data_IF_664568980773
#
_entry.id   IF_664568980773
#
_cell.length_a   1.000
_cell.length_b   1.000
_cell.length_c   1.000
_cell.angle_alpha   90.00
_cell.angle_beta   90.00
_cell.angle_gamma   90.00
#
_symmetry.space_group_name_H-M   'P 1'
#
loop_
_entity.id
_entity.type
_entity.pdbx_description
1 polymer ?
#
# COMPACT_ATOMS: atom_id res chain seq x y z
N UNK A 1 -2.56 -13.77 7.49
CA UNK A 1 -2.74 -12.74 6.47
C UNK A 1 -1.32 -13.08 5.45
N UNK A 2 -0.94 -13.66 5.79
CA UNK A 2 0.87 -14.44 4.91
C UNK A 2 -0.12 -15.65 3.79
N UNK A 3 -0.66 -15.91 4.44
CA UNK A 3 -1.18 -17.49 3.63
C UNK A 3 -1.92 -16.81 2.55
N UNK A 4 -2.88 -16.20 2.91
CA UNK A 4 -4.14 -15.46 1.63
C UNK A 4 -3.11 -14.56 0.70
N UNK A 5 -2.20 -13.92 1.21
CA UNK A 5 -1.49 -12.80 0.56
C UNK A 5 -0.95 -13.76 -0.46
N UNK A 6 -0.03 -15.41 -0.17
CA UNK A 6 0.73 -16.42 -1.24
C UNK A 6 -0.31 -16.90 -1.51
N UNK A 7 -1.48 -16.95 -1.85
CA UNK A 7 -2.72 -17.30 -3.07
C UNK A 7 -3.04 -16.56 -3.65
N UNK A 8 -3.21 -15.22 -3.60
CA UNK A 8 -2.93 -13.98 -5.02
C UNK A 8 -2.04 -14.12 -5.41
N UNK A 9 -2.04 -14.20 -6.83
CA UNK A 9 -1.32 -14.41 -8.23
C UNK A 9 -0.98 -12.68 -8.02
N UNK A 10 0.31 -12.46 -7.88
CA UNK A 10 0.93 -10.85 -7.73
C UNK A 10 2.31 -10.84 -8.54
N UNK A 11 2.52 -9.70 -8.71
CA UNK A 11 4.06 -9.65 -9.24
C UNK A 11 4.97 -8.76 -8.50
N UNK A 12 4.32 -8.20 -7.65
CA UNK A 12 4.98 -7.40 -6.46
C UNK A 12 3.97 -7.50 -5.62
N UNK A 13 4.57 -7.54 -4.44
CA UNK A 13 3.78 -7.08 -3.06
C UNK A 13 4.74 -6.54 -2.50
N UNK A 14 3.75 -4.92 -1.69
CA UNK A 14 3.86 -3.77 -1.15
C UNK A 14 3.76 -4.21 0.29
N UNK A 15 4.17 -4.44 1.81
CA UNK A 15 4.08 -4.19 2.89
C UNK A 15 4.24 -3.15 3.77
N UNK A 16 3.10 -2.48 4.07
CA UNK A 16 3.08 -1.15 5.22
C UNK A 16 2.64 -1.12 6.32
N UNK A 17 3.75 -1.04 7.16
CA UNK A 17 3.52 -0.94 9.05
C UNK A 17 4.56 -1.87 9.45
N UNK A 18 4.82 -1.76 10.75
CA UNK A 18 5.93 -2.39 11.41
C UNK A 18 5.85 -3.78 11.91
N UNK A 19 4.49 -3.92 11.86
CA UNK A 19 3.75 -5.21 12.34
C UNK A 19 4.06 -6.33 10.96
N UNK A 20 3.54 -5.88 9.91
CA UNK A 20 3.65 -5.81 8.46
C UNK A 20 4.80 -6.81 8.10
N UNK A 21 5.75 -5.06 8.29
CA UNK A 21 7.24 -5.99 7.86
C UNK A 21 7.67 -6.49 8.85
N UNK A 22 7.59 -6.83 10.19
CA UNK A 22 8.13 -7.99 11.10
C UNK A 22 7.92 -9.23 10.42
N UNK A 23 6.32 -9.41 11.26
CA UNK A 23 5.83 -10.88 11.04
C UNK A 23 5.31 -11.26 9.66
N UNK A 24 4.75 -10.72 8.75
CA UNK A 24 4.04 -11.18 7.28
C UNK A 24 5.25 -11.20 6.63
N UNK A 25 6.18 -10.04 6.12
CA UNK A 25 7.11 -10.32 5.40
C UNK A 25 7.94 -11.56 5.96
N UNK A 26 8.31 -11.79 6.92
CA UNK A 26 9.08 -13.06 6.89
C UNK A 26 8.39 -14.11 6.56
N UNK A 27 7.29 -14.04 7.18
CA UNK A 27 6.35 -15.77 6.59
C UNK A 27 6.07 -15.73 5.21
N UNK A 28 5.93 -14.60 4.78
CA UNK A 28 5.52 -14.56 3.09
C UNK A 28 6.92 -14.90 2.20
N UNK A 29 8.03 -14.60 2.61
CA UNK A 29 9.46 -14.95 2.33
C UNK A 29 9.14 -16.97 2.26
N UNK A 30 8.69 -17.47 3.39
CA UNK A 30 8.79 -18.85 3.30
C UNK A 30 7.51 -19.53 2.40
N UNK A 31 6.77 -19.02 2.02
CA UNK A 31 5.35 -19.46 1.32
C UNK A 31 5.04 -19.43 -0.54
N UNK A 32 6.15 -17.87 -0.47
CA UNK A 32 6.32 -17.67 -2.08
C UNK A 32 7.25 -18.30 -2.74
N UNK A 33 7.40 -18.04 -4.33
CA UNK A 33 8.37 -18.20 -5.13
C UNK A 33 9.48 -16.35 -4.81
N UNK A 34 10.67 -16.95 -5.27
CA UNK A 34 11.30 -16.07 -5.22
C UNK A 34 11.47 -15.08 -6.68
N UNK A 35 10.81 -15.18 -7.66
CA UNK A 35 10.44 -14.53 -8.82
C UNK A 35 9.09 -13.46 -8.06
N UNK A 36 8.64 -13.28 -7.19
CA UNK A 36 7.84 -12.14 -6.57
C UNK A 36 8.45 -11.31 -5.84
N UNK A 37 8.31 -10.11 -6.33
CA UNK A 37 9.11 -9.05 -5.44
C UNK A 37 8.04 -8.58 -4.09
N UNK A 38 8.73 -8.66 -3.09
CA UNK A 38 8.60 -8.38 -1.70
C UNK A 38 8.92 -6.90 -1.24
N UNK A 39 8.25 -5.64 -1.36
CA UNK A 39 8.79 -4.39 -0.59
C UNK A 39 8.59 -4.59 0.64
N UNK A 40 8.85 -3.59 1.32
CA UNK A 40 8.48 -3.54 3.42
C UNK A 40 8.76 -2.09 3.26
N UNK A 41 7.90 -1.34 4.14
CA UNK A 41 7.69 0.11 4.46
C UNK A 41 7.37 0.09 5.69
N UNK A 42 7.83 1.32 6.37
CA UNK A 42 7.17 1.32 7.99
C UNK A 42 6.42 2.88 7.86
N UNK A 43 6.36 3.79 7.05
CA UNK A 43 5.41 4.67 6.73
C UNK A 43 4.78 4.60 5.55
N UNK A 44 3.51 5.38 5.30
CA UNK A 44 2.85 5.31 4.18
C UNK A 44 3.41 6.52 2.77
N UNK A 45 4.44 7.40 3.58
CA UNK A 45 5.21 8.32 2.63
C UNK A 45 5.97 7.65 2.15
N UNK A 46 6.71 6.71 2.67
CA UNK A 46 7.61 5.54 1.97
C UNK A 46 7.04 5.17 0.66
N UNK A 47 6.02 4.88 0.91
CA UNK A 47 4.97 3.37 -0.44
C UNK A 47 4.77 4.57 -1.30
N UNK A 48 4.15 5.76 -1.03
CA UNK A 48 4.03 6.47 -1.83
C UNK A 48 4.93 6.74 -2.72
N UNK A 49 6.38 6.91 -2.49
CA UNK A 49 7.27 7.47 -3.31
C UNK A 49 8.18 6.29 -3.87
N UNK A 50 8.07 4.93 -3.51
CA UNK A 50 8.07 3.83 -4.27
C UNK A 50 7.45 3.61 -5.57
N UNK A 51 5.94 3.75 -5.04
CA UNK A 51 4.96 3.79 -6.23
C UNK A 51 5.08 4.82 -7.30
N UNK A 52 5.26 5.74 -7.04
CA UNK A 52 5.42 6.70 -7.78
C UNK A 52 6.77 6.68 -8.92
N UNK A 53 7.93 6.43 -8.21
CA UNK A 53 9.06 5.71 -9.18
C UNK A 53 8.71 4.53 -10.22
N UNK A 54 8.34 3.31 -9.37
CA UNK A 54 8.15 2.07 -9.92
C UNK A 54 6.95 1.93 -10.76
N UNK A 55 6.04 2.99 -10.35
CA UNK A 55 4.41 2.47 -11.03
C UNK A 55 4.52 2.58 -12.91
N UNK A 56 4.03 1.74 -13.41
CA UNK A 56 4.25 1.82 -14.95
C UNK A 56 2.79 1.74 -15.16
N UNK A 57 2.32 1.98 -16.57
CA UNK A 57 1.28 2.01 -17.23
C UNK A 57 0.61 0.60 -17.29
N UNK A 58 -0.73 0.90 -16.96
CA UNK A 58 -1.78 -0.27 -17.02
C UNK A 58 -1.12 -1.52 -15.86
N UNK A 59 -0.99 -1.26 -14.96
CA UNK A 59 -0.74 -2.08 -13.92
C UNK A 59 -1.96 -2.10 -12.95
N UNK A 60 -2.31 -3.23 -12.19
CA UNK A 60 -3.42 -3.45 -11.48
C UNK A 60 -3.11 -3.21 -10.33
N UNK A 61 -3.72 -1.98 -9.46
CA UNK A 61 -3.31 -2.13 -7.58
C UNK A 61 -4.64 -2.68 -6.94
N UNK A 62 -4.00 -3.61 -6.01
CA UNK A 62 -4.86 -4.28 -4.83
C UNK A 62 -4.40 -3.35 -3.57
N UNK A 63 -5.50 -2.48 -3.07
CA UNK A 63 -4.86 -1.90 -1.88
C UNK A 63 -5.85 -2.57 -0.82
N UNK A 64 -5.49 -3.60 0.39
CA UNK A 64 -6.07 -4.38 1.26
C UNK A 64 -5.21 -3.60 2.77
N UNK A 65 -6.32 -3.27 3.49
CA UNK A 65 -5.97 -2.99 4.64
C UNK A 65 -7.11 -1.46 5.13
N UNK A 66 -6.52 -0.86 6.34
CA UNK A 66 -7.09 0.36 6.62
C UNK A 66 -6.52 1.54 7.06
N UNK A 67 -6.50 2.42 6.91
CA UNK A 67 -6.10 3.98 7.68
C UNK A 67 -4.66 4.11 6.61
N UNK A 68 -4.83 5.36 6.27
CA UNK A 68 -3.67 5.82 5.60
C UNK A 68 -3.52 5.68 3.46
N UNK A 69 -4.06 4.25 3.97
CA UNK A 69 -4.38 3.54 2.43
C UNK A 69 -5.26 4.71 0.82
N UNK A 70 -6.32 5.33 1.65
CA UNK A 70 -7.01 5.87 0.99
C UNK A 70 -5.95 7.14 0.23
N UNK A 71 -4.93 8.00 1.66
CA UNK A 71 -3.98 9.00 1.21
C UNK A 71 -3.14 8.57 0.20
N UNK A 72 -3.01 7.18 0.45
CA UNK A 72 -1.49 7.07 -0.93
C UNK A 72 -3.01 7.46 -2.47
N UNK A 73 -3.94 6.32 -2.56
CA UNK A 73 -4.44 6.20 -3.20
C UNK A 73 -5.14 8.24 -4.05
N UNK A 74 -5.62 8.88 -3.11
CA UNK A 74 -5.74 10.50 -3.04
C UNK A 74 -4.50 10.72 -4.26
N UNK A 75 -3.00 10.37 -4.49
CA UNK A 75 -2.02 10.97 -4.61
C UNK A 75 -1.54 10.32 -6.33
N UNK A 76 -2.59 9.02 -6.08
CA UNK A 76 -2.61 8.49 -7.60
C UNK A 76 -3.25 8.30 -8.37
N UNK A 77 -5.20 8.95 -7.71
CA UNK A 77 -5.87 8.89 -8.93
C UNK A 77 -5.69 9.98 -10.22
N UNK A 78 -5.95 9.55 -11.52
CA UNK A 78 -5.93 10.43 -12.42
C UNK A 78 -6.70 11.44 -12.38
N UNK A 79 -8.18 11.37 -11.96
CA UNK A 79 -9.07 12.46 -12.18
C UNK A 79 -9.11 12.10 -10.30
N UNK A 80 -8.91 13.87 -10.28
CA UNK A 80 -8.67 14.45 -8.58
C UNK A 80 -10.44 14.44 -8.19
N UNK A 81 -11.22 14.58 -8.99
CA UNK A 81 -12.45 14.72 -8.60
C UNK A 81 -12.83 13.51 -7.62
N UNK A 82 -12.39 12.32 -8.28
CA UNK A 82 -12.90 10.91 -7.55
C UNK A 82 -11.94 11.33 -6.23
N UNK A 83 -11.43 11.32 -5.38
CA UNK A 83 -11.07 11.58 -3.92
C UNK A 83 -12.23 11.79 -3.21
N UNK A 84 -13.68 12.20 -3.75
CA UNK A 84 -14.50 12.53 -2.34
C UNK A 84 -14.77 11.08 -2.43
N UNK A 85 -15.03 10.27 -3.33
CA UNK A 85 -15.38 8.89 -3.12
C UNK A 85 -14.61 8.01 -2.12
N UNK A 86 -13.48 8.48 -1.85
CA UNK A 86 -12.93 7.67 -1.14
C UNK A 86 -13.69 7.65 0.54
N UNK A 87 -12.87 6.31 1.14
CA UNK A 87 -13.36 6.55 2.85
C UNK A 87 -12.47 7.78 3.48
N UNK A 88 -13.29 8.03 4.87
CA UNK A 88 -12.25 8.95 6.01
C UNK A 88 -12.33 10.07 5.40
N UNK A 89 -13.00 10.95 4.58
CA UNK A 89 -12.87 12.31 4.73
C UNK A 89 -12.77 13.44 5.67
N UNK A 90 -13.15 12.97 6.86
CA UNK A 90 -13.44 13.94 7.81
C UNK A 90 -11.50 14.64 8.25
N UNK A 91 -11.98 15.78 8.91
CA UNK A 91 -11.35 16.74 9.34
C UNK A 91 -10.21 15.75 10.00
N UNK A 92 -10.49 15.03 10.50
CA UNK A 92 -9.74 14.78 12.10
C UNK A 92 -8.65 13.59 11.17
N UNK A 93 -9.13 12.68 10.08
CA UNK A 93 -8.84 12.07 8.54
C UNK A 93 -7.83 12.70 8.10
N UNK A 94 -7.83 13.86 7.76
CA UNK A 94 -7.01 14.41 6.84
C UNK A 94 -5.97 14.49 7.46
N UNK A 95 -5.87 15.72 9.44
CA UNK A 95 -4.95 15.73 9.70
C UNK A 95 -3.81 14.79 10.05
N UNK A 96 -4.48 13.46 10.18
CA UNK A 96 -3.73 12.09 10.66
C UNK A 96 -2.88 11.65 9.36
N UNK A 97 -3.39 12.21 7.92
CA UNK A 97 -2.35 11.89 6.64
C UNK A 97 -1.32 12.68 6.88
N UNK A 98 -1.73 14.21 7.11
CA UNK A 98 -0.84 14.94 6.79
C UNK A 98 0.49 14.84 7.86
N UNK A 99 0.14 14.13 9.56
CA UNK A 99 1.14 13.64 10.43
C UNK A 99 2.19 12.40 9.66
N UNK A 100 1.44 11.90 8.41
CA UNK A 100 2.32 10.92 8.26
C UNK A 100 2.82 11.09 6.81
N UNK A 101 2.96 12.52 6.17
CA UNK A 101 3.58 12.79 5.17
C UNK A 101 2.51 12.79 4.28
N UNK A 102 1.34 12.82 3.78
CA UNK A 102 0.31 12.34 3.17
C UNK A 102 -0.77 13.68 2.65
#
# INVERSE_FOLDING_TARGET
>A
LAEVISKIKSDRIILMGPRVSEFTYKKLKTLIDGKIIIEKFINPREVLDYLELNLKDNELLLFKGARFLEGIVEHLLLDKKDIEKLPRREKIWQKRRRKWGL
#
